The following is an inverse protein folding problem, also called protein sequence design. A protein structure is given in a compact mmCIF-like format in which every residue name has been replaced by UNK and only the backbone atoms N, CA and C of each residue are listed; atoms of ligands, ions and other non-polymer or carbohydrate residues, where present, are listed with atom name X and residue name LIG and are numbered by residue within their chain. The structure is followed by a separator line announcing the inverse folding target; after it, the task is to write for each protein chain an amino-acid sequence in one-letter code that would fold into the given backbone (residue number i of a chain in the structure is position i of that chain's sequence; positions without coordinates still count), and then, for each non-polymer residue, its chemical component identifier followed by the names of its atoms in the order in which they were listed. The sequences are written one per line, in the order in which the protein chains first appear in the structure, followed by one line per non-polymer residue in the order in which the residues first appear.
data_IF_537590759080
#
_entry.id   IF_537590759080
#
_cell.length_a   1.000
_cell.length_b   1.000
_cell.length_c   1.000
_cell.angle_alpha   90.00
_cell.angle_beta   90.00
_cell.angle_gamma   90.00
#
_symmetry.space_group_name_H-M   'P 1'
#
loop_
_entity.id
_entity.type
_entity.pdbx_description
1 polymer ?
#
# COMPACT_ATOMS: atom_id res chain seq x y z
N UNK A 1 -24.59 -22.00 3.96
CA UNK A 1 -23.65 -21.78 2.70
C UNK A 1 -24.74 -21.61 1.26
N UNK A 2 -25.81 -22.09 1.25
CA UNK A 2 -26.47 -21.80 0.33
C UNK A 2 -26.85 -20.30 -0.01
N UNK A 3 -26.74 -19.64 0.82
CA UNK A 3 -26.62 -17.85 0.56
C UNK A 3 -25.99 -17.03 0.12
N UNK A 4 -24.65 -17.39 0.40
CA UNK A 4 -23.48 -16.66 -0.54
C UNK A 4 -23.25 -16.76 -2.05
N UNK A 5 -23.57 -18.17 -2.25
CA UNK A 5 -23.48 -18.65 -3.93
C UNK A 5 -24.69 -18.19 -4.22
N UNK A 6 -25.64 -17.60 -3.54
CA UNK A 6 -26.80 -17.69 -4.73
C UNK A 6 -26.91 -15.28 -4.65
N UNK A 7 -26.30 -14.61 -3.24
CA UNK A 7 -25.73 -13.48 -3.48
C UNK A 7 -24.66 -13.13 -4.48
N UNK A 8 -23.58 -14.19 -4.82
CA UNK A 8 -22.36 -14.23 -5.93
C UNK A 8 -23.08 -14.06 -7.50
N UNK A 9 -24.30 -15.20 -7.69
CA UNK A 9 -24.91 -15.14 -8.26
C UNK A 9 -25.60 -13.85 -8.82
N UNK A 10 -26.20 -13.63 -8.00
CA UNK A 10 -26.65 -11.83 -8.90
C UNK A 10 -25.73 -10.39 -9.05
N UNK A 11 -24.49 -10.94 -8.93
CA UNK A 11 -23.40 -9.81 -9.35
C UNK A 11 -23.73 -10.15 -10.92
N UNK A 12 -24.31 -9.17 -11.59
CA UNK A 12 -24.19 -9.05 -13.20
C UNK A 12 -23.36 -8.48 -13.92
N UNK A 13 -21.81 -9.34 -14.21
CA UNK A 13 -20.85 -8.56 -14.85
C UNK A 13 -20.64 -8.41 -16.39
N UNK A 14 -22.01 -8.59 -17.18
CA UNK A 14 -21.79 -8.61 -18.09
C UNK A 14 -22.68 -6.87 -18.87
N UNK A 15 -21.59 -7.19 -20.18
CA UNK A 15 -21.48 -5.25 -20.25
C UNK A 15 -22.82 -5.17 -20.89
N UNK A 16 -23.69 -4.11 -20.22
CA UNK A 16 -24.77 -3.44 -20.59
C UNK A 16 -24.06 -2.17 -21.34
N UNK A 17 -23.94 -2.39 -23.00
CA UNK A 17 -23.48 -1.69 -23.75
C UNK A 17 -23.70 -0.27 -23.85
N UNK A 18 -25.48 -0.18 -23.27
CA UNK A 18 -25.77 1.27 -22.81
C UNK A 18 -25.80 1.83 -21.42
N UNK A 19 -25.21 1.32 -20.28
CA UNK A 19 -24.78 1.31 -19.16
C UNK A 19 -26.17 1.45 -18.50
N UNK A 20 -25.83 1.89 -16.78
CA UNK A 20 -27.01 1.71 -16.26
C UNK A 20 -27.45 2.93 -15.78
N UNK A 21 -28.52 3.66 -15.47
CA UNK A 21 -28.74 4.94 -15.05
C UNK A 21 -28.38 4.85 -13.42
N UNK A 22 -27.86 5.74 -13.54
CA UNK A 22 -27.03 6.46 -11.97
C UNK A 22 -28.02 5.65 -10.74
N UNK A 23 -28.99 5.76 -10.46
CA UNK A 23 -30.36 5.46 -9.57
C UNK A 23 -30.13 3.66 -9.27
N UNK A 24 -29.73 3.44 -10.68
CA UNK A 24 -29.87 1.69 -10.59
C UNK A 24 -28.57 1.18 -10.19
N UNK A 25 -27.61 1.77 -10.41
CA UNK A 25 -26.43 1.42 -9.88
C UNK A 25 -26.13 1.71 -8.18
N UNK A 26 -26.55 2.80 -7.69
CA UNK A 26 -27.04 3.12 -6.45
C UNK A 26 -26.95 1.95 -6.17
N UNK A 27 -28.69 1.55 -5.99
CA UNK A 27 -29.66 0.56 -5.23
C UNK A 27 -29.08 -0.91 -5.83
N UNK A 28 -28.12 -1.09 -6.92
CA UNK A 28 -27.14 -2.64 -6.95
C UNK A 28 -25.87 -2.27 -5.95
N UNK A 29 -25.02 -1.27 -5.90
CA UNK A 29 -24.02 -1.03 -5.29
C UNK A 29 -24.49 -1.49 -3.21
N UNK A 30 -26.04 -0.44 -3.28
CA UNK A 30 -26.25 -1.12 -1.85
C UNK A 30 -26.77 -2.16 -0.84
N UNK A 31 -27.16 -3.06 -2.09
CA UNK A 31 -27.44 -4.13 -1.62
C UNK A 31 -26.40 -5.08 -1.86
N UNK A 32 -25.48 -5.00 -2.60
CA UNK A 32 -24.12 -5.89 -2.63
C UNK A 32 -22.88 -5.57 -1.76
N UNK A 33 -22.88 -4.29 -1.13
CA UNK A 33 -21.75 -3.59 -0.66
C UNK A 33 -22.48 -2.91 0.90
N UNK A 34 -23.31 -2.02 0.70
CA UNK A 34 -23.38 -1.19 1.83
C UNK A 34 -24.24 -1.86 2.88
N UNK A 35 -24.77 -2.80 2.85
CA UNK A 35 -25.85 -3.66 3.95
C UNK A 35 -25.62 -4.34 4.24
N UNK A 36 -23.89 -4.66 4.04
CA UNK A 36 -23.07 -6.04 4.89
C UNK A 36 -22.00 -5.54 4.83
N UNK A 37 -21.30 -3.94 4.95
CA UNK A 37 -20.64 -3.15 5.46
C UNK A 37 -19.53 -2.98 6.72
N UNK A 38 -18.78 -3.58 7.11
CA UNK A 38 -18.33 -3.27 7.98
C UNK A 38 -18.03 -1.42 8.39
N UNK A 39 -18.83 -1.39 9.89
CA UNK A 39 -18.26 -0.25 10.10
C UNK A 39 -17.27 -0.04 10.69
N UNK A 40 -16.19 0.49 10.86
CA UNK A 40 -14.92 1.29 11.02
C UNK A 40 -15.24 2.20 11.79
N UNK A 41 -15.94 2.94 12.05
CA UNK A 41 -16.30 3.89 12.92
C UNK A 41 -17.23 3.45 13.92
N UNK A 42 -17.69 2.55 14.16
CA UNK A 42 -18.99 1.68 15.08
C UNK A 42 -17.60 1.41 16.61
N UNK A 43 -18.14 2.48 17.66
CA UNK A 43 -16.96 2.33 18.69
C UNK A 43 -16.82 0.86 18.90
N UNK A 44 -17.92 -0.12 18.67
CA UNK A 44 -17.82 -1.49 18.90
C UNK A 44 -16.77 -2.13 18.28
N UNK A 45 -16.43 -1.67 17.13
CA UNK A 45 -15.05 -2.55 16.01
C UNK A 45 -13.98 -2.00 16.69
N UNK A 46 -13.24 -3.31 17.13
CA UNK A 46 -11.71 -3.32 18.27
C UNK A 46 -10.99 -4.46 17.56
N UNK A 47 -11.46 -5.27 16.57
CA UNK A 47 -11.02 -6.37 16.06
C UNK A 47 -9.72 -6.54 15.41
N UNK A 48 -9.65 -5.51 14.06
CA UNK A 48 -8.18 -5.42 13.25
C UNK A 48 -7.58 -4.37 13.45
N UNK A 49 -6.52 -3.94 12.68
CA UNK A 49 -5.76 -2.77 12.58
C UNK A 49 -6.08 -1.85 11.53
N UNK A 50 -7.50 -1.70 11.12
CA UNK A 50 -8.05 -0.61 10.55
C UNK A 50 -8.54 0.33 11.28
N UNK A 51 -8.16 1.49 10.92
CA UNK A 51 -8.45 2.79 11.92
C UNK A 51 -10.14 3.22 11.08
N UNK A 52 -10.62 3.74 11.85
CA UNK A 52 -11.86 4.83 11.68
C UNK A 52 -10.83 6.05 10.50
N UNK A 53 -11.71 6.47 9.21
CA UNK A 53 -11.08 6.81 8.66
C UNK A 53 -11.39 8.48 9.46
N UNK A 54 -10.44 9.17 8.82
CA UNK A 54 -10.27 10.79 9.59
C UNK A 54 -11.26 11.67 8.61
N UNK A 55 -11.98 12.56 8.53
CA UNK A 55 -12.24 13.45 7.73
C UNK A 55 -11.69 14.06 6.83
N UNK A 56 -10.25 14.81 7.37
CA UNK A 56 -9.05 15.26 6.24
C UNK A 56 -8.98 14.36 5.58
N UNK A 57 -9.11 13.23 5.51
CA UNK A 57 -8.36 12.17 4.26
C UNK A 57 -9.75 11.52 3.39
N UNK A 58 -10.73 11.46 3.95
CA UNK A 58 -11.95 11.52 2.87
C UNK A 58 -12.04 12.35 1.69
N UNK A 59 -11.74 13.78 2.45
CA UNK A 59 -11.69 15.09 1.43
C UNK A 59 -10.87 15.09 0.45
N UNK A 60 -9.26 14.60 1.00
CA UNK A 60 -8.00 14.70 0.53
C UNK A 60 -8.31 13.24 -0.44
N UNK A 61 -8.89 12.37 -0.34
CA UNK A 61 -9.48 10.94 -1.48
C UNK A 61 -10.27 11.33 -2.31
N UNK A 62 -11.06 12.52 -1.82
CA UNK A 62 -11.81 13.16 -3.66
C UNK A 62 -11.34 13.99 -4.11
N UNK A 63 -10.41 14.68 -3.51
CA UNK A 63 -9.20 15.48 -4.45
C UNK A 63 -8.36 14.71 -5.27
N UNK A 64 -7.44 13.20 -4.66
CA UNK A 64 -6.74 12.81 -5.57
C UNK A 64 -7.23 11.87 -6.59
N UNK A 65 -8.66 11.60 -6.40
CA UNK A 65 -9.61 11.10 -7.45
C UNK A 65 -9.81 12.05 -8.51
N UNK A 66 -10.16 12.79 -8.41
CA UNK A 66 -10.76 14.07 -9.55
C UNK A 66 -9.65 14.31 -10.35
N UNK A 67 -8.22 14.46 -9.49
CA UNK A 67 -6.74 15.31 -10.00
C UNK A 67 -6.63 14.01 -10.66
N UNK A 68 -6.48 13.14 -10.39
CA UNK A 68 -5.65 11.39 -11.56
C UNK A 68 -4.40 11.52 -11.19
N UNK A 69 -3.55 12.14 -10.34
CA UNK A 69 -2.09 12.72 -10.54
C UNK A 69 -1.52 11.21 -10.48
N UNK A 70 -0.20 11.26 -11.56
CA UNK A 70 0.73 10.17 -11.45
C UNK A 70 2.34 10.71 -10.77
N UNK A 71 2.20 9.99 -9.77
CA UNK A 71 3.52 10.40 -8.85
C UNK A 71 4.95 10.15 -9.54
N UNK A 72 4.63 9.76 -10.78
CA UNK A 72 6.13 9.30 -11.39
C UNK A 72 7.00 10.04 -11.92
N UNK A 73 6.28 11.20 -12.31
CA UNK A 73 6.99 12.56 -12.97
C UNK A 73 6.63 14.19 -12.73
N UNK A 74 7.62 14.87 -12.42
CA UNK A 74 7.34 15.63 -11.32
C UNK A 74 5.82 16.71 -12.46
N UNK A 75 6.27 16.69 -13.95
CA UNK A 75 5.13 17.28 -14.66
C UNK A 75 3.69 16.91 -14.65
N UNK A 76 3.59 15.38 -13.93
CA UNK A 76 2.41 15.02 -13.35
C UNK A 76 1.71 14.75 -12.45
N UNK A 77 2.39 15.59 -11.40
CA UNK A 77 2.22 15.67 -10.02
C UNK A 77 2.79 16.68 -8.97
N UNK A 78 3.04 18.22 -9.52
CA UNK A 78 3.64 18.89 -9.00
C UNK A 78 3.67 18.95 -7.88
N UNK A 79 2.28 19.45 -7.54
CA UNK A 79 1.62 19.70 -6.23
C UNK A 79 1.60 18.71 -5.45
N UNK A 80 1.37 17.50 -5.53
CA UNK A 80 1.72 16.21 -5.30
C UNK A 80 3.16 16.17 -4.33
N UNK A 81 4.14 16.35 -5.52
CA UNK A 81 5.72 15.72 -5.03
C UNK A 81 5.93 16.85 -3.76
N UNK A 82 5.78 17.93 -4.30
CA UNK A 82 6.39 19.24 -3.27
C UNK A 82 5.45 18.67 -1.58
N UNK A 83 4.42 18.11 -1.86
CA UNK A 83 3.64 17.62 -0.32
C UNK A 83 4.11 16.11 -0.13
N UNK A 84 4.73 15.13 -1.00
CA UNK A 84 5.12 14.23 -0.74
C UNK A 84 6.68 14.53 0.16
N UNK A 85 7.67 15.38 -0.40
CA UNK A 85 8.80 15.80 0.01
C UNK A 85 8.97 16.43 1.24
N UNK A 86 8.11 17.73 1.37
CA UNK A 86 7.49 18.16 2.53
C UNK A 86 7.28 16.92 3.78
N UNK A 87 6.29 15.93 3.55
CA UNK A 87 5.80 14.92 4.44
C UNK A 87 6.71 14.01 5.08
N UNK A 88 7.67 13.64 4.19
CA UNK A 88 9.26 12.85 4.28
C UNK A 88 10.01 13.75 5.08
N UNK A 89 10.69 14.95 4.05
CA UNK A 89 11.46 15.67 5.97
C UNK A 89 10.70 15.63 6.85
N UNK A 90 9.42 16.10 7.09
CA UNK A 90 8.56 16.34 8.42
C UNK A 90 8.89 15.17 9.97
N UNK A 91 8.69 13.60 8.73
CA UNK A 91 8.71 12.28 9.61
C UNK A 91 9.79 11.90 9.76
N UNK A 92 11.22 12.38 9.08
CA UNK A 92 12.19 12.13 9.36
C UNK A 92 12.79 13.09 10.45
N UNK A 93 12.71 14.36 10.41
CA UNK A 93 12.41 15.32 11.79
C UNK A 93 11.88 14.66 12.88
N UNK A 94 10.81 14.31 12.94
CA UNK A 94 10.22 13.74 14.32
C UNK A 94 10.75 12.37 14.34
N UNK A 95 11.55 11.66 13.67
CA UNK A 95 12.48 10.21 14.16
C UNK A 95 14.02 10.63 14.34
N UNK A 96 14.38 11.91 14.28
CA UNK A 96 15.54 12.42 14.29
C UNK A 96 16.40 11.74 13.87
N UNK A 97 16.43 11.53 12.36
CA UNK A 97 17.18 11.07 11.14
C UNK A 97 18.11 12.17 11.04
N UNK A 98 19.28 11.83 10.34
CA UNK A 98 20.28 12.99 9.56
C UNK A 98 19.51 13.37 8.41
N UNK A 99 19.94 15.16 8.60
CA UNK A 99 19.45 15.58 7.32
C UNK A 99 19.61 15.30 5.62
N UNK A 100 20.24 14.21 5.91
CA UNK A 100 20.43 13.39 4.50
C UNK A 100 19.77 12.44 4.32
N UNK A 101 18.57 12.28 5.10
CA UNK A 101 18.04 11.19 5.13
C UNK A 101 16.99 11.26 4.07
N UNK A 102 16.00 10.11 3.24
CA UNK A 102 15.68 10.46 1.95
C UNK A 102 14.28 9.47 2.27
N UNK A 103 13.28 9.24 1.51
CA UNK A 103 11.96 8.76 1.87
C UNK A 103 11.61 8.70 0.61
N UNK A 104 9.86 7.58 0.50
CA UNK A 104 9.39 7.63 -0.27
C UNK A 104 8.26 7.11 -0.07
N UNK A 105 7.06 7.15 -0.14
CA UNK A 105 5.09 6.56 0.09
C UNK A 105 5.48 5.62 -0.92
N UNK A 106 4.88 4.66 0.09
CA UNK A 106 4.72 3.02 -0.16
C UNK A 106 2.93 3.15 -0.57
N UNK A 107 2.00 1.78 -0.95
CA UNK A 107 1.10 1.52 -0.72
C UNK A 107 0.70 0.67 0.55
N UNK A 108 1.99 0.37 1.19
CA UNK A 108 1.49 0.33 2.98
C UNK A 108 2.84 -0.72 3.19
N UNK A 109 2.72 -1.33 4.73
CA UNK A 109 4.03 -1.41 5.25
C UNK A 109 4.64 -2.67 4.27
N UNK A 110 4.24 -3.27 3.89
CA UNK A 110 4.36 -4.66 3.11
C UNK A 110 5.56 -4.27 2.30
N UNK A 111 5.03 -3.05 1.31
CA UNK A 111 5.89 -2.95 0.90
C UNK A 111 7.23 -1.91 0.73
N UNK A 112 6.56 -1.28 2.02
CA UNK A 112 7.98 -0.67 2.89
C UNK A 112 9.03 -1.39 3.25
N UNK A 113 8.55 -2.76 4.33
CA UNK A 113 9.37 -3.76 4.53
C UNK A 113 9.76 -4.49 3.44
N UNK A 114 10.04 -4.72 2.43
CA UNK A 114 10.34 -5.24 1.46
C UNK A 114 11.25 -4.12 0.11
N UNK A 115 11.13 -2.92 0.73
CA UNK A 115 12.18 -1.82 0.06
C UNK A 115 13.43 -1.63 0.81
N UNK A 116 13.09 -1.80 2.25
CA UNK A 116 13.96 -1.81 3.55
C UNK A 116 14.94 -2.84 3.41
N UNK A 117 14.20 -4.37 3.28
CA UNK A 117 15.10 -5.56 3.25
C UNK A 117 16.05 -5.57 1.89
N UNK A 118 15.60 -5.06 0.45
CA UNK A 118 16.10 -4.88 -0.46
C UNK A 118 16.94 -3.97 -0.94
N UNK A 119 17.16 -2.96 -0.17
CA UNK A 119 18.06 -1.53 0.20
C UNK A 119 19.18 -2.14 0.76
N UNK A 120 18.78 -3.05 1.76
CA UNK A 120 19.48 -3.64 3.11
C UNK A 120 20.82 -4.73 2.38
N UNK A 121 20.08 -5.27 1.68
CA UNK A 121 20.46 -6.95 1.20
C UNK A 121 21.51 -5.81 -0.44
N UNK A 122 21.10 -5.05 -1.14
CA UNK A 122 21.66 -4.55 -1.96
C UNK A 122 22.97 -3.86 -1.52
N UNK A 123 23.26 -2.80 -0.39
CA UNK A 123 24.46 -2.50 0.51
C UNK A 123 25.46 -3.36 0.56
N UNK A 124 24.80 -4.29 1.58
CA UNK A 124 25.57 -5.53 2.31
C UNK A 124 26.75 -6.00 0.97
N UNK A 125 25.62 -6.37 -0.30
CA UNK A 125 26.56 -7.09 -1.36
C UNK A 125 27.52 -5.86 -1.84
N UNK A 126 27.12 -4.71 -2.24
CA UNK A 126 27.87 -3.53 -2.68
C UNK A 126 29.48 -3.70 -1.81
N UNK A 127 28.49 -3.68 -0.80
CA UNK A 127 30.20 -3.15 0.07
C UNK A 127 31.00 -4.54 0.76
N UNK A 128 30.32 -5.52 0.56
CA UNK A 128 30.98 -6.69 0.87
C UNK A 128 31.91 -8.03 -0.05
N UNK A 129 31.26 -7.56 -1.32
CA UNK A 129 31.81 -8.40 -2.66
C UNK A 129 32.42 -7.39 -3.85
N UNK A 130 31.52 -5.98 -3.22
CA UNK A 130 31.46 -5.14 -4.93
C UNK A 130 31.34 -5.37 -5.96
N UNK A 131 30.10 -6.18 -5.87
CA UNK A 131 28.94 -6.63 -6.74
C UNK A 131 28.20 -5.43 -6.87
N UNK A 132 27.08 -4.86 -8.22
CA UNK A 132 26.51 -4.46 -8.47
C UNK A 132 24.90 -5.34 -8.73
N UNK A 133 24.50 -5.59 -7.52
CA UNK A 133 23.06 -6.45 -7.29
C UNK A 133 22.17 -6.63 -8.88
N UNK A 134 22.19 -4.79 -8.92
CA UNK A 134 20.66 -4.95 -10.04
C UNK A 134 21.26 -5.27 -11.08
N UNK A 135 22.63 -5.18 -11.75
CA UNK A 135 23.24 -5.58 -13.14
C UNK A 135 23.87 -6.60 -13.06
N UNK A 136 24.35 -7.30 -12.10
CA UNK A 136 25.32 -8.46 -12.35
C UNK A 136 24.66 -9.48 -11.60
N UNK A 137 23.56 -9.34 -10.42
CA UNK A 137 22.63 -10.60 -9.95
C UNK A 137 23.49 -10.91 -8.24
N UNK A 138 22.85 -11.84 -7.85
CA UNK A 138 23.61 -12.11 -6.41
C UNK A 138 24.87 -12.44 -6.69
N UNK A 139 25.51 -12.48 -5.43
CA UNK A 139 26.83 -13.44 -4.94
C UNK A 139 26.53 -14.90 -5.13
N UNK A 140 27.32 -15.89 -5.57
CA UNK A 140 27.14 -17.00 -5.40
C UNK A 140 27.13 -18.02 -3.55
N UNK A 141 27.47 -17.06 -2.65
CA UNK A 141 27.28 -16.85 -1.38
C UNK A 141 26.04 -16.43 -0.65
N UNK A 142 24.86 -15.75 -1.54
CA UNK A 142 23.61 -14.89 -1.41
C UNK A 142 22.75 -15.97 -0.33
N UNK A 143 23.05 -17.45 -0.67
CA UNK A 143 21.95 -18.17 -0.40
C UNK A 143 22.30 -18.59 0.96
N UNK A 144 23.28 -17.96 1.75
CA UNK A 144 23.99 -18.20 3.13
C UNK A 144 23.25 -17.13 3.98
N UNK A 145 22.99 -15.97 2.98
CA UNK A 145 22.50 -14.75 4.19
C UNK A 145 21.00 -15.05 4.77
N UNK A 146 21.69 -14.58 6.29
CA UNK A 146 20.11 -14.18 7.32
C UNK A 146 19.34 -12.97 7.77
N UNK A 147 18.39 -13.21 7.53
CA UNK A 147 17.94 -11.38 8.43
C UNK A 147 17.49 -12.29 10.05
N UNK A 148 17.76 -11.51 10.54
CA UNK A 148 17.45 -11.82 12.28
C UNK A 148 15.55 -10.67 12.35
N UNK A 149 15.13 -11.58 12.67
CA UNK A 149 13.82 -10.46 13.40
C UNK A 149 13.36 -11.24 14.63
N UNK A 150 12.09 -10.94 15.35
CA UNK A 150 11.48 -11.56 16.51
C UNK A 150 10.51 -12.54 16.03
N UNK A 151 10.50 -13.58 16.88
CA UNK A 151 9.29 -14.76 16.36
C UNK A 151 7.66 -13.80 16.20
N UNK A 152 7.21 -12.58 17.08
CA UNK A 152 6.41 -11.77 16.75
C UNK A 152 6.56 -11.32 15.97
N UNK A 153 7.18 -10.78 14.87
CA UNK A 153 7.85 -9.54 13.36
C UNK A 153 6.18 -10.45 12.61
N UNK A 154 6.07 -9.15 12.00
CA UNK A 154 4.87 -9.35 10.95
C UNK A 154 5.22 -9.68 10.22
N UNK A 155 4.32 -11.02 9.86
CA UNK A 155 3.92 -12.08 8.40
C UNK A 155 4.77 -11.83 7.29
N UNK A 156 4.77 -9.79 6.97
CA UNK A 156 5.21 -10.05 5.71
C UNK A 156 6.92 -10.08 5.54
N UNK A 157 7.21 -10.20 6.44
CA UNK A 157 9.06 -10.34 6.68
C UNK A 157 9.57 -11.68 6.17
N UNK A 158 8.60 -12.53 6.58
CA UNK A 158 8.88 -13.89 6.14
C UNK A 158 8.01 -14.32 4.79
N UNK A 159 7.09 -13.82 4.30
CA UNK A 159 6.84 -13.69 2.97
C UNK A 159 7.85 -12.97 2.14
N UNK A 160 8.65 -11.98 2.47
CA UNK A 160 9.59 -11.31 1.43
C UNK A 160 10.96 -11.91 1.39
N UNK A 161 11.68 -12.87 2.34
CA UNK A 161 12.42 -14.10 1.99
C UNK A 161 12.14 -15.11 1.84
N UNK A 162 11.24 -15.85 1.42
CA UNK A 162 10.50 -16.98 0.76
C UNK A 162 10.44 -16.90 -1.06
N UNK A 163 10.94 -15.40 -1.67
CA UNK A 163 10.82 -15.12 -3.01
C UNK A 163 12.05 -14.78 -3.38
#
# INVERSE_FOLDING_TARGET
MSSLHHLISQIDLYDNENGLPLKEVLNEIQKIYLDDCILFHHPKYVAHLNCPILTPTLVAEAFISSLNSSMDTWDQSTGGTYIELKLIEWTLQLLNYPKNGEGIFTSGGTQSNLMGLLLARDHYIKTRYNINPVMEGLPAEASKFKVLCSEVSHFSLKRILVY
#
